data_IF_811588311086
#
_entry.id   IF_811588311086
#
_cell.length_a   1.000
_cell.length_b   1.000
_cell.length_c   1.000
_cell.angle_alpha   90.00
_cell.angle_beta   90.00
_cell.angle_gamma   90.00
#
_symmetry.space_group_name_H-M   'P 1'
#
loop_
_entity.id
_entity.type
_entity.pdbx_description
1 polymer ?
#
# COMPACT_ATOMS: atom_id res chain seq x y z
N UNK A 1 44.25 -6.39 13.01
CA UNK A 1 43.64 -5.11 13.22
C UNK A 1 41.85 -5.57 13.00
N UNK A 2 41.58 -6.47 11.64
CA UNK A 2 40.26 -6.80 11.52
C UNK A 2 39.76 -7.67 12.55
N UNK A 3 40.22 -8.78 13.49
CA UNK A 3 39.86 -9.40 14.26
C UNK A 3 39.42 -8.93 15.75
N UNK A 4 39.91 -7.87 15.83
CA UNK A 4 39.92 -6.94 16.85
C UNK A 4 38.10 -6.27 17.37
N UNK A 5 37.94 -6.13 15.75
CA UNK A 5 36.81 -5.04 15.67
C UNK A 5 35.46 -6.15 15.40
N UNK A 6 35.85 -7.61 14.74
CA UNK A 6 34.77 -8.34 14.75
C UNK A 6 34.37 -8.46 16.14
N UNK A 7 35.47 -8.61 17.13
CA UNK A 7 34.76 -9.25 18.49
C UNK A 7 34.34 -8.19 19.50
N UNK A 8 34.73 -6.63 19.75
CA UNK A 8 34.11 -5.83 19.51
C UNK A 8 32.75 -5.62 19.00
N UNK A 9 32.09 -5.84 17.62
CA UNK A 9 30.77 -5.88 17.24
C UNK A 9 29.88 -6.51 17.60
N UNK A 10 30.50 -8.37 17.86
CA UNK A 10 29.73 -9.36 18.66
C UNK A 10 29.57 -9.03 20.07
N UNK A 11 30.52 -8.46 20.97
CA UNK A 11 30.04 -7.96 22.40
C UNK A 11 28.87 -6.96 22.67
N UNK A 12 28.99 -5.96 21.23
CA UNK A 12 27.70 -5.04 21.51
C UNK A 12 26.71 -5.52 20.93
N UNK A 13 26.50 -6.77 20.03
CA UNK A 13 25.14 -6.70 19.63
C UNK A 13 24.81 -8.55 20.56
N UNK A 14 25.00 -8.66 21.78
CA UNK A 14 25.18 -9.67 22.60
C UNK A 14 24.78 -8.31 23.91
N UNK A 15 26.08 -7.81 24.44
CA UNK A 15 24.77 -6.80 25.40
C UNK A 15 23.89 -5.71 25.14
N UNK A 16 23.02 -5.73 23.77
CA UNK A 16 22.08 -5.25 23.54
C UNK A 16 21.30 -6.05 23.60
N UNK A 17 21.30 -7.24 23.25
CA UNK A 17 20.57 -8.79 22.80
C UNK A 17 20.09 -9.04 24.79
N UNK A 18 21.04 -8.86 25.33
CA UNK A 18 20.90 -9.07 27.00
C UNK A 18 19.94 -7.73 27.60
N UNK A 19 19.99 -6.56 27.68
CA UNK A 19 19.57 -5.39 27.23
C UNK A 19 17.71 -5.06 27.08
N UNK A 20 17.82 -5.91 25.92
CA UNK A 20 16.76 -6.16 25.43
C UNK A 20 15.80 -7.16 25.55
N UNK A 21 16.31 -8.23 26.45
CA UNK A 21 15.80 -9.36 27.37
C UNK A 21 15.14 -8.52 28.53
N UNK A 22 15.81 -7.97 29.05
CA UNK A 22 15.33 -7.18 30.14
C UNK A 22 13.97 -6.22 30.41
N UNK A 23 13.43 -5.64 29.21
CA UNK A 23 13.08 -4.82 29.25
C UNK A 23 11.77 -5.56 28.71
N UNK A 24 11.58 -6.53 28.99
CA UNK A 24 10.00 -7.55 28.31
C UNK A 24 9.12 -7.70 29.62
N UNK A 25 9.52 -6.97 30.95
CA UNK A 25 8.88 -7.08 31.97
C UNK A 25 8.17 -5.20 32.33
N UNK A 26 7.34 -4.63 31.52
CA UNK A 26 7.00 -3.59 32.02
C UNK A 26 6.07 -3.12 31.38
N UNK A 27 4.54 -3.23 31.52
CA UNK A 27 3.48 -3.07 30.89
C UNK A 27 3.54 -1.30 30.53
N UNK A 28 4.27 -0.83 29.91
CA UNK A 28 3.99 0.77 29.27
C UNK A 28 3.13 1.04 27.91
N UNK A 29 2.11 1.58 28.56
CA UNK A 29 1.54 1.87 27.61
C UNK A 29 2.16 3.33 26.89
N UNK A 30 2.06 2.98 25.65
CA UNK A 30 2.71 4.09 24.65
C UNK A 30 1.46 5.05 24.31
N UNK A 31 2.23 6.30 24.32
CA UNK A 31 1.18 7.62 23.67
C UNK A 31 1.23 7.86 22.57
N UNK A 32 0.40 7.87 21.75
CA UNK A 32 0.31 7.89 20.19
C UNK A 32 1.11 9.46 19.75
N UNK A 33 2.34 9.54 18.90
CA UNK A 33 2.83 10.99 18.98
C UNK A 33 3.71 10.60 19.39
N UNK A 34 4.35 10.57 20.24
CA UNK A 34 5.99 10.69 20.83
C UNK A 34 6.99 9.85 20.60
N UNK A 35 6.90 8.62 20.18
CA UNK A 35 7.32 7.63 19.84
C UNK A 35 6.75 6.38 18.51
N UNK A 36 7.83 5.85 17.59
CA UNK A 36 7.24 4.92 16.59
C UNK A 36 7.29 3.99 17.04
N UNK A 37 5.61 3.25 17.03
CA UNK A 37 4.76 2.10 17.03
C UNK A 37 6.08 1.09 16.09
N UNK A 38 6.85 0.41 16.94
CA UNK A 38 7.35 -1.02 16.35
C UNK A 38 6.48 -1.98 16.68
N UNK A 39 5.40 -2.09 17.42
CA UNK A 39 4.57 -3.44 18.24
C UNK A 39 3.46 -3.30 18.31
N UNK A 40 2.66 -3.89 17.80
CA UNK A 40 1.09 -3.70 17.65
C UNK A 40 0.30 -4.42 18.77
N UNK A 41 1.33 -5.06 19.52
CA UNK A 41 0.90 -5.22 20.73
C UNK A 41 0.75 -4.46 22.24
N UNK A 42 2.02 -3.37 21.77
CA UNK A 42 1.99 -1.90 22.70
C UNK A 42 0.61 -1.09 22.74
N UNK A 43 -0.50 -1.69 21.71
CA UNK A 43 -1.72 -0.71 21.60
C UNK A 43 -2.72 -1.33 21.70
N UNK A 44 -4.06 -0.82 22.42
CA UNK A 44 -5.70 -1.57 22.80
C UNK A 44 -5.87 -1.80 21.06
N UNK A 45 -6.58 -3.27 20.99
CA UNK A 45 -7.02 -3.95 19.64
C UNK A 45 -8.07 -2.75 18.89
N UNK A 46 -8.66 -1.86 19.66
CA UNK A 46 -9.71 -1.43 19.16
C UNK A 46 -8.99 0.37 18.29
N UNK A 47 -7.58 0.00 18.52
CA UNK A 47 -7.03 1.38 17.87
C UNK A 47 -5.65 1.07 17.02
N UNK A 48 -5.86 -0.55 16.90
CA UNK A 48 -4.66 -1.10 16.11
C UNK A 48 -5.57 -1.58 15.02
N UNK A 49 -7.42 -1.95 15.33
CA UNK A 49 -8.05 -1.74 14.19
C UNK A 49 -8.47 -0.57 12.96
N UNK A 50 -8.56 0.71 14.00
CA UNK A 50 -8.10 1.89 13.43
C UNK A 50 -7.34 1.88 12.57
N UNK A 51 -6.00 1.91 12.71
CA UNK A 51 -4.91 2.14 12.10
C UNK A 51 -4.65 0.90 11.03
N UNK A 52 -5.50 -0.78 11.37
CA UNK A 52 -5.51 -1.43 9.97
C UNK A 52 -6.88 -0.35 8.96
N UNK A 53 -7.34 0.00 9.31
CA UNK A 53 -8.81 0.63 8.28
C UNK A 53 -7.59 1.58 7.93
N UNK A 54 -7.13 2.47 8.37
CA UNK A 54 -6.76 3.56 8.07
C UNK A 54 -5.69 2.96 6.67
N UNK A 55 -4.55 1.94 6.59
CA UNK A 55 -3.57 1.79 5.53
C UNK A 55 -5.02 1.05 4.62
N UNK A 56 -5.57 0.59 4.73
CA UNK A 56 -6.76 -0.51 4.24
C UNK A 56 -6.81 1.19 2.96
N UNK A 57 -7.93 1.91 3.76
CA UNK A 57 -7.87 3.26 3.23
C UNK A 57 -7.10 4.26 2.32
N UNK A 58 -5.90 4.05 2.80
CA UNK A 58 -4.59 4.57 1.88
C UNK A 58 -4.09 3.94 0.60
N UNK A 59 -3.73 2.25 1.06
CA UNK A 59 -3.40 1.79 -0.01
C UNK A 59 -4.92 1.70 -1.36
N UNK A 60 -6.23 2.05 -0.44
CA UNK A 60 -7.50 1.21 -1.77
C UNK A 60 -7.41 2.15 -2.62
N UNK A 61 -7.39 3.83 -2.80
CA UNK A 61 -7.36 4.59 -3.86
C UNK A 61 -6.35 3.61 -4.86
N UNK A 62 -4.96 3.47 -4.77
CA UNK A 62 -4.24 3.21 -5.82
C UNK A 62 -4.25 2.08 -6.01
N UNK A 63 -4.77 1.15 -5.24
CA UNK A 63 -5.43 -0.58 -5.56
C UNK A 63 -6.49 -0.74 -6.78
N UNK A 64 -7.36 0.42 -6.21
CA UNK A 64 -8.76 0.36 -7.01
C UNK A 64 -8.66 0.93 -8.29
N UNK A 65 -7.61 2.00 -8.90
CA UNK A 65 -7.44 3.01 -9.79
C UNK A 65 -6.65 2.12 -11.19
N UNK A 66 -6.01 1.02 -10.79
CA UNK A 66 -5.18 0.24 -11.45
C UNK A 66 -6.78 -0.44 -12.56
N UNK A 67 -7.04 -1.68 -11.75
CA UNK A 67 -8.38 -2.23 -12.35
C UNK A 67 -9.36 -1.51 -13.17
N UNK A 68 -9.79 -0.50 -12.96
CA UNK A 68 -10.86 0.68 -13.14
C UNK A 68 -9.70 1.17 -14.58
N UNK A 69 -8.41 1.26 -14.37
CA UNK A 69 -7.71 1.98 -15.90
C UNK A 69 -7.46 0.44 -16.42
N UNK A 70 -7.51 -0.53 -16.45
CA UNK A 70 -7.59 -2.04 -17.15
C UNK A 70 -8.51 -2.62 -17.35
N UNK A 71 -9.82 -2.28 -17.06
CA UNK A 71 -11.38 -2.77 -17.02
C UNK A 71 -11.05 -4.55 -16.15
N UNK A 72 -9.92 -4.52 -15.48
CA UNK A 72 -10.53 -5.70 -14.57
C UNK A 72 -11.37 -5.67 -13.28
N UNK A 73 -11.76 -6.72 -12.98
CA UNK A 73 -12.97 -5.90 -11.78
C UNK A 73 -12.47 -5.87 -10.44
N UNK A 74 -12.72 -4.76 -10.10
CA UNK A 74 -12.11 -4.48 -9.13
C UNK A 74 -12.43 -5.27 -7.72
N UNK A 75 -13.31 -6.19 -7.22
CA UNK A 75 -14.11 -6.74 -6.02
C UNK A 75 -12.95 -8.22 -6.55
N UNK A 76 -12.53 -9.06 -7.02
CA UNK A 76 -11.35 -9.41 -7.31
C UNK A 76 -9.92 -9.19 -7.40
N UNK A 77 -9.59 -8.39 -7.72
CA UNK A 77 -8.39 -7.53 -7.37
C UNK A 77 -8.30 -7.11 -6.27
N UNK A 78 -9.29 -6.47 -5.12
CA UNK A 78 -9.09 -6.42 -3.98
C UNK A 78 -9.01 -7.66 -2.91
N UNK A 79 -9.92 -8.40 -3.38
CA UNK A 79 -9.77 -9.92 -2.60
C UNK A 79 -8.23 -10.48 -2.47
N UNK A 80 -7.83 -10.30 -4.09
CA UNK A 80 -6.55 -11.18 -4.30
C UNK A 80 -5.19 -10.61 -3.92
N UNK A 81 -5.32 -8.82 -3.39
CA UNK A 81 -4.55 -8.42 -3.29
C UNK A 81 -4.12 -8.71 -1.29
N UNK A 82 -5.32 -8.43 -0.79
CA UNK A 82 -5.99 -8.79 0.39
C UNK A 82 -5.30 -10.33 0.72
N UNK A 83 -6.09 -11.25 0.18
CA UNK A 83 -4.87 -12.52 0.05
C UNK A 83 -3.48 -12.82 0.19
N UNK A 84 -3.37 -12.33 -1.17
CA UNK A 84 -1.66 -12.15 -1.38
C UNK A 84 -0.89 -11.23 -0.20
N UNK A 85 -1.11 -10.31 0.35
CA UNK A 85 -0.66 -9.37 1.32
C UNK A 85 -0.60 -10.84 2.78
N UNK A 86 -1.78 -11.43 3.06
CA UNK A 86 -1.43 -12.63 3.88
C UNK A 86 -0.67 -13.87 3.46
N UNK A 87 -1.02 -14.30 2.18
CA UNK A 87 0.11 -15.03 1.93
C UNK A 87 1.86 -14.48 2.28
N UNK A 88 2.02 -13.59 1.82
CA UNK A 88 3.33 -12.77 1.67
C UNK A 88 3.90 -12.60 3.28
N UNK A 89 2.77 -12.33 4.12
CA UNK A 89 2.81 -12.01 5.65
C UNK A 89 3.79 -13.46 6.07
N UNK A 90 2.68 -14.56 5.14
CA UNK A 90 2.70 -15.85 6.00
C UNK A 90 4.32 -16.46 5.84
N UNK A 91 4.56 -16.11 4.26
CA UNK A 91 5.57 -16.65 4.07
C UNK A 91 7.11 -15.42 4.48
N UNK A 92 7.04 -14.58 4.70
CA UNK A 92 7.68 -14.36 5.52
C UNK A 92 8.14 -13.89 6.85
N UNK A 93 7.13 -14.78 7.78
CA UNK A 93 7.30 -14.82 9.25
C UNK A 93 6.74 -13.67 9.66
N UNK A 94 6.11 -12.47 9.33
CA UNK A 94 5.89 -11.38 9.64
C UNK A 94 6.98 -10.00 9.62
N UNK A 95 8.20 -10.47 9.51
CA UNK A 95 9.00 -9.73 9.61
C UNK A 95 8.87 -8.39 8.77
N UNK A 96 8.47 -8.73 7.52
CA UNK A 96 7.97 -7.49 6.67
C UNK A 96 7.21 -7.01 7.01
N UNK A 97 6.45 -5.55 7.17
CA UNK A 97 5.33 -4.69 6.99
C UNK A 97 5.53 -4.01 5.81
N UNK A 98 4.22 -5.09 4.50
CA UNK A 98 4.68 -4.72 3.52
C UNK A 98 2.84 -4.97 2.89
N UNK A 99 2.15 -4.48 2.46
CA UNK A 99 1.22 -4.06 1.76
C UNK A 99 1.44 -4.87 0.01
N UNK A 100 0.42 -5.45 -0.71
CA UNK A 100 0.69 -5.75 -1.89
C UNK A 100 -0.54 -4.94 -2.27
N UNK A 101 -0.53 -4.11 -3.15
CA UNK A 101 -1.30 -3.03 -4.24
C UNK A 101 -1.09 -4.03 -5.73
N UNK A 102 -1.87 -3.18 -6.46
CA UNK A 102 -1.63 -2.50 -7.53
C UNK A 102 -1.03 -2.65 -8.06
N UNK A 103 -0.05 -2.99 -9.05
CA UNK A 103 1.11 -2.27 -9.88
C UNK A 103 0.91 -1.79 -10.72
N UNK A 104 1.50 -0.56 -10.67
CA UNK A 104 1.33 0.57 -12.13
C UNK A 104 1.93 0.50 -12.79
N UNK A 105 3.20 -0.38 -12.70
CA UNK A 105 4.46 -1.00 -13.72
C UNK A 105 3.32 -1.39 -14.76
N UNK A 106 2.29 -2.44 -14.55
CA UNK A 106 1.33 -3.30 -15.62
C UNK A 106 1.28 -1.93 -16.51
N UNK A 107 0.82 -1.19 -16.41
CA UNK A 107 -0.36 0.12 -17.12
C UNK A 107 -0.26 -0.16 -18.44
N UNK A 108 1.17 0.20 -18.51
CA UNK A 108 1.63 0.29 -19.96
C UNK A 108 1.85 -1.05 -21.11
N UNK A 109 1.87 -2.05 -20.07
CA UNK A 109 1.74 -3.59 -20.75
C UNK A 109 0.48 -4.02 -20.95
N UNK A 110 -0.75 -3.71 -20.00
CA UNK A 110 -1.91 -3.47 -20.55
C UNK A 110 -2.57 -3.23 -21.68
N UNK A 111 -2.36 -1.37 -21.84
CA UNK A 111 -2.34 -0.70 -22.64
C UNK A 111 -1.71 -1.06 -24.00
N UNK A 112 -0.57 -1.96 -23.94
CA UNK A 112 -0.07 -2.22 -25.23
C UNK A 112 -0.75 -3.40 -25.25
N UNK A 113 -1.21 -4.80 -25.05
CA UNK A 113 -2.06 -5.80 -25.07
C UNK A 113 -3.61 -5.81 -25.42
N UNK A 114 -4.22 -5.03 -24.44
CA UNK A 114 -5.65 -5.07 -24.12
C UNK A 114 -6.19 -3.36 -24.14
N UNK A 115 -5.71 -2.86 -24.92
CA UNK A 115 -5.97 -1.32 -25.01
C UNK A 115 -7.80 -1.25 -24.71
N UNK A 116 -8.07 -0.60 -24.18
CA UNK A 116 -9.56 -0.17 -23.77
C UNK A 116 -10.27 0.66 -25.33
N UNK A 117 -10.84 -0.41 -26.12
CA UNK A 117 -11.84 -0.02 -27.23
C UNK A 117 -12.94 0.99 -26.66
N UNK A 118 -13.51 2.18 -26.68
CA UNK A 118 -14.46 2.32 -26.37
C UNK A 118 -14.98 2.23 -24.85
N UNK A 119 -13.98 2.30 -24.21
CA UNK A 119 -14.43 2.16 -22.67
C UNK A 119 -14.48 0.64 -22.30
N UNK A 120 -14.68 -0.70 -22.94
CA UNK A 120 -15.05 -1.72 -22.88
C UNK A 120 -13.61 -2.82 -23.11
N UNK A 121 -12.94 -3.33 -21.92
CA UNK A 121 -11.75 -4.22 -22.40
C UNK A 121 -12.57 -5.70 -23.16
N UNK A 122 -11.93 -6.13 -23.98
CA UNK A 122 -12.06 -7.04 -24.93
C UNK A 122 -11.47 -8.06 -24.02
N UNK A 123 -12.55 -9.34 -23.21
CA UNK A 123 -12.38 -9.85 -21.98
C UNK A 123 -10.94 -11.23 -22.26
N UNK A 124 -10.65 -11.53 -24.11
CA UNK A 124 -9.69 -12.18 -24.80
C UNK A 124 -8.49 -11.63 -24.25
N UNK A 125 -8.62 -10.39 -24.82
CA UNK A 125 -7.35 -9.41 -24.85
C UNK A 125 -6.53 -9.73 -23.52
N UNK A 126 -7.62 -9.12 -22.29
CA UNK A 126 -7.25 -8.87 -20.96
C UNK A 126 -6.95 -10.82 -20.42
N UNK A 127 -7.73 -11.84 -20.98
CA UNK A 127 -7.02 -13.16 -20.39
C UNK A 127 -5.47 -13.14 -21.07
N UNK A 128 -5.03 -12.76 -22.22
CA UNK A 128 -3.96 -12.26 -22.85
C UNK A 128 -2.87 -11.31 -21.95
N UNK A 129 -3.43 -10.69 -21.56
CA UNK A 129 -2.61 -9.83 -20.40
C UNK A 129 -2.40 -10.19 -18.99
N UNK A 130 -3.55 -10.94 -18.49
CA UNK A 130 -3.67 -11.43 -17.63
C UNK A 130 -2.44 -12.95 -17.21
N UNK A 131 -2.29 -13.19 -18.36
CA UNK A 131 -1.31 -14.27 -18.34
C UNK A 131 0.02 -14.15 -18.66
N UNK A 132 -0.04 -12.89 -19.29
CA UNK A 132 1.21 -11.70 -19.25
C UNK A 132 1.70 -11.34 -17.58
N UNK A 133 1.25 -11.31 -17.00
CA UNK A 133 1.25 -10.81 -15.33
C UNK A 133 1.68 -12.04 -14.45
N UNK A 134 0.97 -13.46 -15.11
CA UNK A 134 1.00 -14.48 -14.57
C UNK A 134 2.61 -15.06 -14.94
N UNK A 135 3.28 -14.66 -15.66
CA UNK A 135 4.49 -15.09 -16.16
C UNK A 135 5.34 -13.94 -15.92
N UNK A 136 5.39 -12.42 -15.63
CA UNK A 136 5.74 -11.97 -14.88
C UNK A 136 6.49 -12.59 -13.10
N UNK A 137 5.12 -13.14 -12.39
CA UNK A 137 5.07 -13.45 -11.32
C UNK A 137 6.08 -14.88 -10.82
N UNK A 138 6.22 -16.10 -12.14
CA UNK A 138 7.13 -16.33 -12.53
C UNK A 138 8.71 -15.97 -12.51
N UNK A 139 8.85 -14.91 -13.46
CA UNK A 139 9.92 -14.40 -13.22
C UNK A 139 10.36 -14.05 -11.68
N UNK A 140 9.88 -13.34 -11.12
CA UNK A 140 9.87 -12.92 -10.09
C UNK A 140 10.42 -14.41 -8.79
N UNK A 141 9.78 -15.32 -8.93
CA UNK A 141 10.11 -16.20 -8.48
C UNK A 141 11.88 -16.52 -8.94
N UNK A 142 11.98 -17.02 -10.06
CA UNK A 142 13.26 -16.91 -10.78
C UNK A 142 14.30 -16.36 -10.00
N UNK A 143 14.10 -14.81 -10.33
CA UNK A 143 14.58 -13.57 -9.81
C UNK A 143 14.73 -13.45 -8.03
N UNK A 144 13.73 -14.05 -7.09
CA UNK A 144 14.48 -14.64 -5.88
C UNK A 144 15.24 -15.50 -5.55
N UNK A 145 15.09 -16.34 -6.33
CA UNK A 145 16.28 -17.27 -7.00
C UNK A 145 17.67 -17.42 -6.67
N UNK A 146 17.56 -16.18 -7.46
CA UNK A 146 19.11 -15.82 -8.40
C UNK A 146 19.26 -14.81 -7.42
N UNK A 147 18.51 -14.35 -6.52
CA UNK A 147 19.37 -12.91 -5.57
C UNK A 147 19.53 -14.10 -4.35
N UNK A 148 19.11 -15.30 -3.64
CA UNK A 148 19.52 -15.95 -3.15
C UNK A 148 20.81 -16.92 -3.30
N UNK A 149 21.07 -16.91 -4.53
CA UNK A 149 22.34 -17.61 -5.03
C UNK A 149 23.78 -16.28 -4.90
N UNK A 150 23.17 -15.32 -5.58
CA UNK A 150 24.35 -14.82 -5.99
C UNK A 150 25.02 -13.63 -4.66
N UNK A 151 23.94 -13.51 -3.58
CA UNK A 151 23.86 -12.89 -2.34
C UNK A 151 23.39 -11.22 -2.93
N UNK A 152 22.67 -10.53 -1.52
CA UNK A 152 22.03 -9.43 -2.09
C UNK A 152 23.02 -7.73 -2.33
N UNK A 153 24.10 -7.94 -1.94
CA UNK A 153 25.07 -7.04 -2.07
C UNK A 153 25.40 -6.90 -3.36
N UNK A 154 25.23 -8.02 -4.61
CA UNK A 154 25.98 -7.63 -6.00
C UNK A 154 24.47 -7.04 -6.61
N UNK A 155 23.07 -7.56 -6.60
CA UNK A 155 21.93 -7.23 -6.98
C UNK A 155 22.16 -5.19 -6.39
N UNK A 156 22.06 -5.19 -5.27
CA UNK A 156 21.92 -3.62 -4.85
C UNK A 156 23.18 -2.34 -5.62
N UNK A 157 24.21 -3.00 -6.12
CA UNK A 157 25.48 -2.62 -7.39
C UNK A 157 24.59 -2.42 -8.37
N UNK A 158 23.40 -3.13 -9.24
CA UNK A 158 23.21 -2.93 -10.00
C UNK A 158 21.92 -1.40 -10.00
N UNK A 159 21.07 -2.01 -9.10
CA UNK A 159 20.23 -0.80 -8.76
C UNK A 159 20.88 0.19 -7.46
N UNK A 160 21.59 0.53 -7.81
CA UNK A 160 21.84 1.54 -7.24
C UNK A 160 20.78 2.91 -5.99
N UNK A 161 20.48 3.57 -5.19
CA UNK A 161 19.14 4.11 -4.47
C UNK A 161 19.27 5.67 -6.26
N UNK A 162 20.43 5.70 -6.26
CA UNK A 162 20.12 6.96 -7.42
C UNK A 162 19.82 6.27 -9.28
N UNK A 163 19.20 5.34 -9.21
CA UNK A 163 18.34 4.29 -9.89
C UNK A 163 16.98 4.42 -9.44
N UNK A 164 17.02 4.03 -8.70
CA UNK A 164 15.76 2.92 -7.72
C UNK A 164 14.88 4.40 -7.30
N UNK A 165 15.56 5.44 -6.67
CA UNK A 165 14.61 6.61 -6.78
C UNK A 165 13.85 7.58 -8.23
N UNK A 166 14.79 7.95 -8.64
CA UNK A 166 13.72 8.26 -10.00
C UNK A 166 13.21 7.47 -10.63
N UNK A 167 13.62 6.26 -10.97
CA UNK A 167 12.67 4.91 -10.64
C UNK A 167 10.97 5.04 -10.28
N UNK A 168 11.07 5.25 -9.05
CA UNK A 168 10.25 5.40 -8.41
C UNK A 168 9.23 7.02 -8.35
N UNK A 169 9.81 7.34 -8.52
CA UNK A 169 9.48 9.08 -8.77
C UNK A 169 8.96 9.24 -10.43
N UNK A 170 8.96 8.47 -10.89
CA UNK A 170 8.68 8.44 -12.65
C UNK A 170 7.13 7.49 -12.63
N UNK A 171 7.31 6.51 -11.50
CA UNK A 171 6.12 5.64 -11.55
C UNK A 171 5.63 6.33 -11.12
N UNK A 172 5.25 7.58 -9.89
CA UNK A 172 4.49 8.67 -9.05
C UNK A 172 3.86 9.05 -10.41
N UNK A 173 4.89 10.32 -11.25
CA UNK A 173 4.39 10.94 -11.72
C UNK A 173 3.80 10.45 -13.19
N UNK A 174 3.87 9.23 -13.67
CA UNK A 174 2.91 8.60 -14.83
C UNK A 174 1.42 8.57 -14.11
N UNK A 175 1.31 9.14 -12.91
CA UNK A 175 -0.37 8.67 -12.51
C UNK A 175 -0.52 9.91 -12.07
N UNK A 176 -0.07 11.18 -11.71
CA UNK A 176 -0.20 12.62 -11.81
C UNK A 176 -1.65 12.85 -12.31
N UNK A 177 -1.62 12.62 -14.09
CA UNK A 177 -2.84 13.05 -15.17
C UNK A 177 -4.22 12.58 -14.37
N UNK A 178 -3.60 11.18 -14.13
CA UNK A 178 -5.42 10.62 -13.69
C UNK A 178 -5.87 10.94 -12.54
N UNK A 179 -4.68 11.35 -11.26
CA UNK A 179 -5.69 12.24 -10.24
C UNK A 179 -6.20 12.94 -10.40
N UNK A 180 -5.26 14.06 -11.93
CA UNK A 180 -6.07 15.32 -12.27
C UNK A 180 -7.55 15.05 -12.46
N UNK A 181 -7.76 13.86 -13.51
CA UNK A 181 -8.84 13.55 -14.24
C UNK A 181 -10.10 13.45 -13.39
N UNK A 182 -9.88 12.39 -12.45
CA UNK A 182 -10.52 12.30 -11.31
C UNK A 182 -10.96 13.84 -10.27
N UNK A 183 -10.18 14.72 -10.23
CA UNK A 183 -10.55 16.34 -9.43
C UNK A 183 -11.38 16.69 -10.49
N UNK A 184 -11.29 16.44 -11.74
CA UNK A 184 -12.17 17.63 -12.68
C UNK A 184 -13.36 16.94 -12.77
N UNK A 185 -13.80 16.14 -11.99
CA UNK A 185 -15.42 15.88 -12.07
C UNK A 185 -15.81 16.37 -10.92
N UNK A 186 -14.95 16.58 -10.05
CA UNK A 186 -15.65 17.65 -9.03
C UNK A 186 -14.69 18.09 -8.03
N UNK A 187 -14.20 19.77 -8.71
CA UNK A 187 -13.15 19.87 -8.05
C UNK A 187 -13.39 20.68 -6.75
N UNK A 188 -14.31 20.91 -6.18
CA UNK A 188 -15.27 21.35 -5.00
C UNK A 188 -14.63 20.41 -3.98
N UNK A 189 -15.51 19.36 -4.14
CA UNK A 189 -15.07 17.77 -3.51
C UNK A 189 -13.62 17.47 -3.15
N UNK A 190 -12.87 17.85 -4.02
CA UNK A 190 -11.49 17.21 -4.18
C UNK A 190 -10.56 17.98 -3.12
N UNK A 191 -10.67 19.67 -3.78
CA UNK A 191 -10.52 20.42 -2.89
C UNK A 191 -11.03 20.39 -1.34
N UNK A 192 -11.75 20.17 -0.53
CA UNK A 192 -12.59 19.88 0.45
C UNK A 192 -11.63 18.84 1.11
N UNK A 193 -11.28 17.77 0.30
CA UNK A 193 -10.84 16.43 0.77
C UNK A 193 -8.89 17.03 1.13
N UNK A 194 -8.81 17.45 0.23
CA UNK A 194 -6.93 17.58 -0.03
C UNK A 194 -7.13 18.91 1.60
N UNK A 195 -7.70 19.55 1.82
CA UNK A 195 -7.51 20.73 2.70
C UNK A 195 -7.80 20.14 3.92
N UNK A 196 -8.65 19.36 3.81
CA UNK A 196 -9.36 18.50 5.65
C UNK A 196 -7.99 17.58 5.91
N UNK A 197 -7.54 16.90 4.41
CA UNK A 197 -6.29 16.00 4.91
C UNK A 197 -4.72 16.98 5.57
N UNK A 198 -4.50 18.25 4.63
CA UNK A 198 -3.59 18.95 5.21
C UNK A 198 -3.57 19.53 6.50
N UNK A 199 -4.49 19.75 6.74
CA UNK A 199 -5.62 20.64 8.04
C UNK A 199 -5.27 19.51 9.09
N UNK A 200 -5.65 18.12 8.96
CA UNK A 200 -5.68 17.24 9.69
C UNK A 200 -4.46 16.58 10.08
N UNK A 201 -2.99 16.86 9.07
CA UNK A 201 -1.97 16.88 9.48
C UNK A 201 -0.91 17.70 9.84
N UNK A 202 -1.04 18.76 10.01
CA UNK A 202 -0.44 19.78 10.37
C UNK A 202 -1.36 20.52 11.52
N UNK A 203 -2.30 20.57 12.01
CA UNK A 203 -3.39 20.94 13.61
C UNK A 203 -3.40 19.82 13.97
N UNK A 204 -3.74 18.35 13.56
CA UNK A 204 -4.23 16.88 14.24
C UNK A 204 -3.00 16.98 15.75
N UNK A 205 -3.66 17.01 16.64
CA UNK A 205 -3.17 16.03 17.92
C UNK A 205 -3.44 15.14 18.17
N UNK A 206 -2.79 13.66 18.49
CA UNK A 206 -2.35 12.61 18.91
C UNK A 206 -3.03 11.71 18.07
N UNK A 207 -4.12 10.90 17.96
CA UNK A 207 -4.40 9.99 16.98
C UNK A 207 -4.59 10.96 15.64
N UNK A 208 -5.15 11.50 15.31
CA UNK A 208 -5.90 12.52 14.41
C UNK A 208 -5.21 12.60 13.00
N UNK A 209 -3.06 12.99 14.16
CA UNK A 209 -2.13 13.17 13.32
C UNK A 209 -2.06 11.84 12.39
N UNK A 210 -2.09 10.99 13.26
CA UNK A 210 -1.71 9.66 12.41
C UNK A 210 -3.23 9.18 11.02
N UNK A 211 -4.17 9.29 11.72
CA UNK A 211 -4.82 9.11 10.81
C UNK A 211 -6.03 10.33 9.27
N UNK A 212 -5.02 11.22 9.16
CA UNK A 212 -5.57 12.25 8.38
C UNK A 212 -6.11 11.78 7.31
N UNK A 213 -5.80 10.96 6.11
CA UNK A 213 -6.34 10.17 5.31
C UNK A 213 -7.43 9.91 5.64
N UNK A 214 -7.96 9.05 6.60
CA UNK A 214 -9.28 8.68 7.13
C UNK A 214 -10.47 9.88 7.13
N UNK A 215 -9.84 10.78 8.15
CA UNK A 215 -10.11 12.06 8.41
C UNK A 215 -10.70 12.55 6.98
N UNK A 216 -9.82 12.75 5.77
CA UNK A 216 -10.16 13.44 4.73
C UNK A 216 -10.94 12.70 4.06
N UNK A 217 -11.26 11.48 3.61
CA UNK A 217 -12.46 10.73 3.00
C UNK A 217 -13.54 10.57 4.14
N UNK A 218 -13.79 10.94 5.10
CA UNK A 218 -15.28 10.76 6.27
C UNK A 218 -15.63 11.89 5.76
N UNK A 219 -14.77 13.48 5.78
CA UNK A 219 -15.28 14.86 5.72
C UNK A 219 -15.83 15.02 4.38
N UNK A 220 -15.21 14.70 3.29
CA UNK A 220 -15.57 14.62 1.71
C UNK A 220 -16.61 13.87 1.72
N UNK A 221 -16.80 12.44 2.27
CA UNK A 221 -18.23 11.69 1.72
C UNK A 221 -19.20 12.38 2.85
N UNK A 222 -19.02 13.04 3.70
CA UNK A 222 -20.46 13.72 4.34
C UNK A 222 -20.46 15.15 3.26
N UNK A 223 -19.57 15.48 3.16
CA UNK A 223 -20.08 16.54 2.28
C UNK A 223 -20.49 16.99 0.80
N UNK A 224 -20.46 15.06 0.37
CA UNK A 224 -20.92 14.97 -0.97
C UNK A 224 -22.30 14.33 -0.89
N UNK A 225 -22.47 14.13 0.67
CA UNK A 225 -23.74 13.68 0.84
C UNK A 225 -24.73 15.04 1.14
N UNK A 226 -24.22 15.80 1.69
CA UNK A 226 -24.97 17.09 1.57
C UNK A 226 -25.35 17.92 0.16
N UNK A 227 -23.97 17.83 -0.40
CA UNK A 227 -24.13 18.34 -2.06
C UNK A 227 -25.16 17.42 -2.77
N UNK A 228 -25.60 16.55 -2.42
CA UNK A 228 -26.63 15.70 -3.07
C UNK A 228 -26.08 15.00 -4.43
N UNK A 229 -24.87 15.08 -4.37
CA UNK A 229 -23.47 14.53 -5.63
C UNK A 229 -23.88 12.74 -5.53
N UNK A 230 -23.88 12.30 -4.66
CA UNK A 230 -24.20 10.80 -4.19
C UNK A 230 -25.41 10.26 -5.11
N UNK A 231 -24.78 9.30 -5.63
CA UNK A 231 -25.97 8.43 -6.21
C UNK A 231 -25.65 7.13 -5.73
N UNK A 232 -27.03 6.72 -4.60
CA UNK A 232 -26.79 5.63 -3.99
C UNK A 232 -27.85 4.42 -4.82
N UNK A 233 -28.27 4.28 -6.17
CA UNK A 233 -29.01 3.81 -6.33
C UNK A 233 -28.24 2.40 -6.53
N UNK A 234 -27.39 2.52 -6.97
CA UNK A 234 -26.16 1.17 -6.81
C UNK A 234 -25.65 0.76 -4.99
N UNK A 235 -26.24 1.42 -4.35
CA UNK A 235 -26.10 0.37 -2.64
C UNK A 235 -27.61 -0.20 -2.60
N UNK A 236 -28.02 0.40 -3.23
CA UNK A 236 -29.72 -0.27 -2.58
C UNK A 236 -30.27 -1.88 -3.44
N UNK A 237 -29.34 -1.84 -4.96
CA UNK A 237 -29.27 -2.61 -5.51
C UNK A 237 -28.50 -3.96 -5.21
N UNK A 238 -27.32 -3.40 -4.74
CA UNK A 238 -26.22 -4.35 -4.11
C UNK A 238 -26.59 -5.51 -3.61
N UNK A 239 -26.47 -7.18 -3.67
CA UNK A 239 -26.25 -8.12 -3.02
C UNK A 239 -25.62 -7.72 -1.65
N UNK A 240 -26.01 -8.26 -0.38
CA UNK A 240 -25.12 -8.57 0.37
C UNK A 240 -24.05 -9.28 0.67
N UNK A 241 -24.07 -10.53 -0.38
CA UNK A 241 -22.95 -11.33 -0.64
C UNK A 241 -22.95 -11.84 -2.15
N UNK A 242 -21.73 -11.66 -2.76
CA UNK A 242 -21.95 -11.72 -4.25
C UNK A 242 -20.01 -12.49 -4.36
N UNK A 243 -19.64 -13.45 -4.90
CA UNK A 243 -18.32 -14.07 -4.85
C UNK A 243 -17.92 -13.41 -6.04
N UNK A 244 -16.79 -12.62 -6.14
CA UNK A 244 -15.93 -12.24 -7.26
C UNK A 244 -16.05 -12.85 -8.25
#
# INVERSE_FOLDING_TARGET
>A
MKKKVKENNETIAVSDDKERSSQTKGKKTVRLGDEPIYDLSQISPVKALLLGLQHMFAMFGATVLVPLLTGLDVSTTLLMAGAGTLIFHLITRGKVPAFLGSSFAFLGGYAAVAPLTDGVADPEKLAYAGGGVAVAGLVYIILAGLIKAFGVQRVMRFFPPVVTGPIIISIGLILAPTAITNCQTDWTLALVAIIVVIVCNIWGRGMIKIIPVMMGIIVAYLFALVTGSLDLSTVTTGRVFEVP
#
